data_IF_460708611089
#
_entry.id   IF_460708611089
#
_cell.length_a   1.000
_cell.length_b   1.000
_cell.length_c   1.000
_cell.angle_alpha   90.00
_cell.angle_beta   90.00
_cell.angle_gamma   90.00
#
_symmetry.space_group_name_H-M   'P 1'
#
loop_
_entity.id
_entity.type
_entity.pdbx_description
1 polymer ?
#
# COMPACT_ATOMS: atom_id res chain seq x y z
N UNK A 1 18.02 -3.75 -7.28
CA UNK A 1 17.50 -4.18 -8.12
C UNK A 1 17.70 -4.19 -9.35
N UNK A 2 17.41 -5.22 -9.91
CA UNK A 2 17.05 -5.56 -11.45
C UNK A 2 16.56 -5.15 -12.64
N UNK A 3 16.81 -4.68 -13.58
CA UNK A 3 16.29 -3.43 -14.20
C UNK A 3 14.96 -3.67 -14.73
N UNK A 4 14.34 -4.74 -14.89
CA UNK A 4 13.18 -5.42 -14.80
C UNK A 4 11.95 -4.86 -13.56
N UNK A 5 12.99 -5.04 -12.54
CA UNK A 5 11.63 -4.51 -11.05
C UNK A 5 11.16 -3.17 -11.63
N UNK A 6 11.94 -2.22 -12.38
CA UNK A 6 11.65 -0.67 -12.67
C UNK A 6 11.20 -0.55 -13.69
N UNK A 7 11.34 -1.18 -15.25
CA UNK A 7 10.63 -1.31 -16.23
C UNK A 7 9.19 -1.59 -16.17
N UNK A 8 8.72 -3.12 -15.57
CA UNK A 8 7.45 -3.26 -15.52
C UNK A 8 6.67 -2.13 -14.95
N UNK A 9 6.81 -1.70 -13.72
CA UNK A 9 5.69 -0.48 -13.12
C UNK A 9 5.72 0.31 -14.37
N UNK A 10 6.40 1.28 -14.89
CA UNK A 10 6.50 1.91 -15.92
C UNK A 10 5.65 1.82 -17.08
N UNK A 11 5.91 0.44 -17.21
CA UNK A 11 5.41 0.34 -18.70
C UNK A 11 3.45 -0.08 -18.43
N UNK A 12 2.85 -0.39 -16.87
CA UNK A 12 2.13 -0.74 -16.32
C UNK A 12 0.88 0.77 -16.48
N UNK A 13 2.17 1.71 -15.50
CA UNK A 13 1.70 3.25 -15.56
C UNK A 13 1.43 4.03 -17.01
N UNK A 14 2.50 3.90 -18.16
CA UNK A 14 2.13 4.26 -18.92
C UNK A 14 1.01 3.39 -20.05
N UNK A 15 1.22 2.43 -19.93
CA UNK A 15 -0.29 1.50 -21.09
C UNK A 15 -1.20 1.65 -20.59
N UNK A 16 -1.39 1.84 -18.99
CA UNK A 16 -3.10 0.97 -18.21
C UNK A 16 -3.72 2.07 -17.68
N UNK A 17 -4.67 2.48 -17.21
CA UNK A 17 -5.56 3.23 -16.26
C UNK A 17 -4.97 2.78 -14.62
N UNK A 18 -4.39 2.20 -14.57
CA UNK A 18 -3.94 1.69 -13.41
C UNK A 18 -3.13 2.69 -12.43
N UNK A 19 -2.99 2.92 -10.90
CA UNK A 19 -2.04 3.19 -10.23
C UNK A 19 -1.06 1.82 -9.46
N UNK A 20 -0.25 2.40 -9.28
CA UNK A 20 0.99 1.90 -8.03
C UNK A 20 0.74 2.18 -6.99
N UNK A 21 0.28 1.20 -5.92
CA UNK A 21 0.89 1.44 -4.49
C UNK A 21 2.38 1.18 -4.35
N UNK A 22 3.09 2.12 -3.15
CA UNK A 22 4.63 1.49 -3.19
C UNK A 22 4.76 1.92 -1.73
N UNK A 23 5.90 1.71 -1.23
CA UNK A 23 6.38 1.97 0.03
C UNK A 23 7.99 2.82 -0.32
N UNK A 24 8.04 4.10 -0.16
CA UNK A 24 8.90 4.73 -1.10
C UNK A 24 10.28 4.07 -0.48
N UNK A 25 10.60 3.64 1.05
CA UNK A 25 11.60 3.02 1.58
C UNK A 25 12.18 1.34 0.98
N UNK A 26 10.90 1.19 0.26
CA UNK A 26 11.10 -0.10 0.18
C UNK A 26 10.73 -1.09 1.30
N UNK A 27 10.11 -1.11 2.24
CA UNK A 27 9.93 -1.51 3.43
C UNK A 27 9.36 -0.53 4.47
N UNK A 28 7.98 -1.63 4.72
CA UNK A 28 7.12 -0.79 6.30
C UNK A 28 8.01 -0.36 7.03
N UNK A 29 9.23 -0.91 7.28
CA UNK A 29 9.68 -0.77 8.94
C UNK A 29 10.70 0.97 8.92
N UNK A 30 11.06 1.52 7.77
CA UNK A 30 11.50 2.21 7.30
C UNK A 30 11.06 3.48 6.69
N UNK A 31 11.60 4.74 7.18
CA UNK A 31 11.00 6.09 6.44
C UNK A 31 11.67 6.81 5.75
N UNK A 32 13.37 6.37 5.47
CA UNK A 32 13.99 6.68 4.10
C UNK A 32 13.71 6.17 3.08
N UNK A 33 13.21 7.60 2.10
CA UNK A 33 13.01 7.39 0.69
C UNK A 33 13.62 7.09 -0.59
N UNK A 34 13.70 6.17 -0.81
CA UNK A 34 14.52 5.51 -2.27
C UNK A 34 14.41 6.56 -3.46
N UNK A 35 15.60 6.26 -4.04
CA UNK A 35 15.16 6.66 -5.74
C UNK A 35 14.53 6.23 -6.24
N UNK A 36 14.15 4.80 -6.04
CA UNK A 36 12.98 3.91 -6.97
C UNK A 36 11.78 4.47 -7.34
N UNK A 37 11.29 4.88 -6.47
CA UNK A 37 10.22 6.01 -6.38
C UNK A 37 10.19 7.16 -7.67
N UNK A 38 11.15 7.96 -7.27
CA UNK A 38 11.70 8.78 -8.08
C UNK A 38 11.81 9.08 -9.46
N UNK A 39 12.54 7.91 -9.92
CA UNK A 39 12.36 7.08 -10.95
C UNK A 39 11.24 6.69 -11.84
N UNK A 40 10.22 5.98 -11.13
CA UNK A 40 9.32 4.76 -12.16
C UNK A 40 8.21 6.32 -12.26
N UNK A 41 7.99 7.48 -11.11
CA UNK A 41 7.20 8.82 -11.86
C UNK A 41 7.86 9.87 -12.65
N UNK A 42 8.96 9.59 -12.63
CA UNK A 42 9.24 10.15 -14.09
C UNK A 42 9.16 9.91 -14.90
N UNK A 43 9.77 8.58 -15.07
CA UNK A 43 9.61 7.94 -16.24
C UNK A 43 8.16 7.03 -16.87
N UNK A 44 7.39 7.01 -15.67
CA UNK A 44 5.89 7.24 -16.25
C UNK A 44 5.12 8.33 -16.49
N UNK A 45 6.14 9.64 -16.06
CA UNK A 45 4.91 11.12 -16.15
C UNK A 45 3.47 10.68 -15.38
N UNK A 46 3.76 10.35 -14.68
CA UNK A 46 2.64 10.68 -13.42
C UNK A 46 3.03 11.12 -11.79
N UNK A 47 2.15 11.60 -11.44
CA UNK A 47 2.20 12.46 -10.22
C UNK A 47 2.13 11.42 -8.98
N UNK A 48 2.89 11.45 -7.85
CA UNK A 48 3.55 11.28 -6.76
C UNK A 48 1.84 11.34 -5.44
N UNK A 49 1.34 10.84 -5.14
CA UNK A 49 0.10 11.11 -4.10
C UNK A 49 1.06 9.97 -2.36
N UNK A 50 1.09 10.95 -1.99
CA UNK A 50 1.39 10.65 -0.67
C UNK A 50 0.14 10.26 0.17
N UNK A 51 0.62 8.59 0.89
CA UNK A 51 -0.38 8.65 2.17
C UNK A 51 0.37 8.22 3.15
N UNK A 52 -0.58 8.59 4.36
CA UNK A 52 -0.22 8.29 5.58
C UNK A 52 -0.94 7.12 6.44
N UNK A 53 -0.34 6.05 7.08
CA UNK A 53 -0.97 5.40 7.68
C UNK A 53 -0.75 5.02 9.26
N UNK A 54 -1.76 5.31 10.18
CA UNK A 54 -2.16 5.63 12.04
C UNK A 54 -2.89 4.67 12.09
N UNK A 55 -2.22 3.48 12.53
CA UNK A 55 -3.17 2.29 12.96
C UNK A 55 -2.29 1.37 13.65
N UNK A 56 -3.28 0.04 14.34
CA UNK A 56 -2.11 -0.96 14.47
C UNK A 56 -1.41 -1.95 13.46
N UNK A 57 -0.42 -1.75 13.61
CA UNK A 57 0.67 -2.97 13.21
C UNK A 57 0.82 -4.32 13.49
N UNK A 58 0.33 -4.86 14.45
CA UNK A 58 0.26 -5.87 14.73
C UNK A 58 -0.91 -6.69 15.25
N UNK A 59 -1.16 -7.93 15.13
CA UNK A 59 -2.91 -8.12 14.63
C UNK A 59 -3.35 -8.41 16.19
N UNK A 60 -2.70 -7.99 17.44
CA UNK A 60 -3.34 -7.69 19.09
C UNK A 60 -3.93 -6.07 18.84
N UNK A 61 -3.22 -5.20 18.02
CA UNK A 61 -3.71 -3.89 18.08
C UNK A 61 -4.74 -4.20 17.42
N UNK A 62 -5.15 -4.95 15.71
CA UNK A 62 -6.13 -5.03 14.80
C UNK A 62 -7.25 -5.61 15.82
N UNK A 63 -6.89 -6.73 16.24
CA UNK A 63 -8.36 -7.42 17.28
C UNK A 63 -8.74 -6.20 18.70
N UNK A 64 -7.86 -5.54 19.16
CA UNK A 64 -8.43 -4.71 19.53
C UNK A 64 -9.10 -3.26 19.48
N UNK A 65 -9.08 -3.45 18.18
CA UNK A 65 -9.91 -2.44 17.40
C UNK A 65 -8.83 -1.12 17.38
N UNK A 66 -8.18 -0.83 17.67
CA UNK A 66 -7.06 0.45 17.45
C UNK A 66 -7.60 0.96 16.20
N UNK A 67 -7.92 2.43 16.15
CA UNK A 67 -8.48 3.06 15.34
C UNK A 67 -7.74 3.52 13.98
N UNK A 68 -8.21 2.71 13.04
CA UNK A 68 -7.32 3.09 11.74
C UNK A 68 -7.64 4.23 10.99
N UNK A 69 -6.31 5.27 10.71
CA UNK A 69 -6.57 6.58 10.13
C UNK A 69 -6.03 6.16 8.73
N UNK A 70 -6.64 6.57 7.42
CA UNK A 70 -5.20 6.81 6.41
C UNK A 70 -5.41 8.64 5.99
N UNK A 71 -4.00 9.44 5.33
CA UNK A 71 -4.32 10.78 5.14
C UNK A 71 -3.62 10.56 3.84
N UNK A 72 -4.48 11.18 3.44
CA UNK A 72 -4.08 11.43 1.82
C UNK A 72 -3.30 13.00 1.78
N UNK A 73 -2.65 12.63 1.03
CA UNK A 73 -1.47 14.52 0.93
C UNK A 73 -2.23 14.81 -0.61
N UNK A 74 -0.93 15.73 -0.98
CA UNK A 74 -1.50 16.32 -2.32
C UNK A 74 -0.49 15.99 -3.07
N UNK A 75 -1.27 15.58 -4.58
CA UNK A 75 -0.22 15.30 -5.21
C UNK A 75 1.51 16.19 -5.61
N UNK A 76 1.97 15.05 -5.38
CA UNK A 76 3.34 15.42 -6.05
C UNK A 76 3.67 15.87 -7.26
N UNK A 77 3.96 17.03 -7.68
CA UNK A 77 4.45 17.23 -9.46
C UNK A 77 5.96 17.47 -8.98
N UNK A 78 6.35 16.49 -10.35
CA UNK A 78 8.39 16.51 -10.22
C UNK A 78 8.22 16.57 -11.90
N UNK A 79 7.67 17.30 -12.59
CA UNK A 79 7.55 17.75 -13.97
C UNK A 79 9.10 18.32 -13.67
N UNK A 80 9.28 19.37 -13.07
CA UNK A 80 10.65 20.49 -13.02
C UNK A 80 11.55 19.73 -12.82
N UNK A 81 11.76 18.99 -12.42
CA UNK A 81 13.12 18.36 -12.38
C UNK A 81 13.37 17.44 -13.24
N UNK A 82 14.47 18.56 -14.37
CA UNK A 82 14.94 17.80 -15.31
C UNK A 82 16.47 16.45 -15.23
N UNK A 83 16.49 16.22 -14.39
CA UNK A 83 17.25 15.27 -14.39
C UNK A 83 17.29 14.39 -13.08
N UNK A 84 17.31 13.35 -13.04
CA UNK A 84 17.10 12.17 -11.76
C UNK A 84 18.68 11.65 -11.93
N UNK A 85 19.53 12.82 -12.19
CA UNK A 85 20.48 11.69 -11.30
C UNK A 85 20.68 12.04 -9.36
N UNK A 86 21.78 12.10 -8.78
CA UNK A 86 21.52 11.81 -7.33
C UNK A 86 20.89 13.12 -6.63
N UNK A 87 21.30 14.38 -7.38
CA UNK A 87 20.36 15.49 -6.53
C UNK A 87 18.96 15.79 -6.97
N UNK A 88 18.70 14.94 -8.59
CA UNK A 88 17.38 14.99 -8.33
C UNK A 88 16.59 13.97 -8.00
N UNK A 89 17.16 13.21 -7.69
CA UNK A 89 16.55 12.11 -6.44
C UNK A 89 15.87 12.57 -5.26
N UNK A 90 17.09 12.93 -4.89
CA UNK A 90 17.38 13.91 -3.20
C UNK A 90 16.17 14.90 -3.25
N UNK A 91 16.01 15.30 -4.41
CA UNK A 91 14.89 16.59 -4.49
C UNK A 91 13.46 16.29 -4.29
N UNK A 92 13.37 14.99 -4.67
CA UNK A 92 12.21 14.38 -4.87
C UNK A 92 11.82 13.81 -3.41
N UNK A 93 12.93 13.31 -3.06
CA UNK A 93 12.97 12.29 -1.36
C UNK A 93 12.64 13.19 -0.53
N UNK A 94 13.16 14.80 -0.61
CA UNK A 94 12.86 15.58 0.36
C UNK A 94 11.37 16.55 0.08
N UNK A 95 10.72 16.28 -0.84
CA UNK A 95 9.39 16.62 -1.46
C UNK A 95 8.26 15.49 -0.67
N UNK A 96 8.51 14.44 -0.42
CA UNK A 96 7.88 13.46 -0.19
C UNK A 96 7.97 13.24 1.35
N UNK A 97 8.73 13.74 1.82
CA UNK A 97 9.44 13.56 3.72
C UNK A 97 9.02 15.02 4.17
N UNK A 98 9.02 15.69 3.40
CA UNK A 98 8.41 17.22 4.01
C UNK A 98 6.59 17.03 3.86
N UNK A 99 6.57 16.29 2.87
CA UNK A 99 4.37 15.84 2.33
C UNK A 99 4.30 14.72 3.56
N UNK A 100 5.21 14.01 4.10
CA UNK A 100 5.27 12.77 5.08
C UNK A 100 5.14 13.76 6.43
N UNK A 101 5.64 14.46 6.78
CA UNK A 101 5.59 15.28 7.86
C UNK A 101 4.80 16.09 8.65
N UNK A 102 4.12 16.98 7.20
CA UNK A 102 2.82 17.65 7.30
C UNK A 102 1.64 17.06 7.80
N UNK A 103 1.77 15.75 7.05
CA UNK A 103 0.65 14.43 7.20
C UNK A 103 0.51 13.77 8.39
N UNK A 104 1.85 14.02 8.99
CA UNK A 104 1.82 13.28 10.41
C UNK A 104 1.45 14.48 11.63
N UNK A 105 1.84 15.38 11.20
CA UNK A 105 1.61 16.45 11.94
C UNK A 105 0.03 16.95 11.95
N UNK A 106 -0.81 16.70 10.81
CA UNK A 106 -2.43 17.10 10.53
C UNK A 106 -2.60 15.83 11.35
N UNK A 107 -2.43 14.33 10.99
CA UNK A 107 -2.74 13.37 11.41
C UNK A 107 -3.14 12.85 13.16
N UNK A 108 -2.06 13.96 13.86
CA UNK A 108 -2.17 14.07 15.35
C UNK A 108 -2.80 15.09 15.94
N UNK A 109 -3.67 16.03 15.10
CA UNK A 109 -4.32 16.84 15.50
C UNK A 109 -6.13 16.30 15.76
N UNK A 110 -6.07 15.33 14.89
CA UNK A 110 -7.34 14.71 15.01
C UNK A 110 -7.17 13.12 14.86
N UNK A 111 -6.34 12.53 15.12
CA UNK A 111 -6.09 10.99 15.95
C UNK A 111 -6.58 10.96 17.25
N UNK A 112 -7.74 10.08 17.92
CA UNK A 112 -8.45 10.27 18.99
C UNK A 112 -8.15 8.52 19.29
N UNK A 113 -7.16 8.51 20.56
CA UNK A 113 -7.18 7.32 20.51
C UNK A 113 -8.15 6.84 21.94
N UNK A 114 -9.56 6.48 21.40
CA UNK A 114 -10.63 6.48 22.37
C UNK A 114 -10.59 4.92 22.92
N UNK A 115 -9.91 4.87 23.78
CA UNK A 115 -9.89 3.44 24.65
C UNK A 115 -11.16 2.27 24.31
N UNK A 116 -11.02 1.18 23.62
CA UNK A 116 -12.15 1.00 23.29
C UNK A 116 -12.45 0.12 24.53
N UNK A 117 -14.15 0.29 24.34
CA UNK A 117 -14.62 -0.47 25.75
C UNK A 117 -14.81 -1.90 25.81
N UNK A 118 -14.67 -2.10 27.40
CA UNK A 118 -14.18 -3.51 27.41
C UNK A 118 -15.23 -4.55 26.97
N UNK A 119 -16.65 -3.55 26.96
CA UNK A 119 -17.84 -4.72 26.21
C UNK A 119 -18.01 -5.45 25.13
N UNK A 120 -16.95 -4.42 23.96
CA UNK A 120 -16.95 -5.18 22.68
C UNK A 120 -16.80 -6.41 22.88
N UNK A 121 -16.01 -7.42 23.42
CA UNK A 121 -14.84 -8.38 23.68
C UNK A 121 -16.36 -9.67 23.80
N UNK A 122 -17.34 -9.09 24.24
CA UNK A 122 -18.38 -10.19 24.31
C UNK A 122 -18.94 -10.07 22.80
N UNK A 123 -18.92 -9.15 21.81
CA UNK A 123 -19.28 -9.43 20.62
C UNK A 123 -18.26 -9.88 19.73
N UNK A 124 -16.36 -9.34 19.91
CA UNK A 124 -15.76 -9.86 19.02
C UNK A 124 -15.05 -11.53 19.15
N UNK A 125 -15.19 -12.39 20.01
CA UNK A 125 -14.74 -13.48 20.39
C UNK A 125 -15.51 -14.22 19.27
N UNK A 126 -17.07 -13.94 19.70
CA UNK A 126 -17.71 -14.62 18.73
C UNK A 126 -17.90 -14.29 17.07
N UNK A 127 -17.57 -13.42 16.75
CA UNK A 127 -17.14 -12.63 15.12
C UNK A 127 -15.92 -13.08 14.96
N UNK A 128 -15.11 -13.50 15.81
CA UNK A 128 -13.49 -13.60 15.23
C UNK A 128 -13.84 -15.21 14.89
N UNK A 129 -14.56 -16.00 15.65
CA UNK A 129 -14.97 -17.37 15.55
C UNK A 129 -15.44 -17.45 14.18
N UNK A 130 -16.13 -17.28 14.04
CA UNK A 130 -16.97 -17.25 13.14
C UNK A 130 -16.19 -16.41 11.53
N UNK A 131 -14.96 -15.22 11.83
CA UNK A 131 -14.59 -15.12 10.68
C UNK A 131 -13.18 -16.25 10.32
N UNK A 132 -12.81 -17.31 11.31
CA UNK A 132 -11.59 -18.08 11.42
C UNK A 132 -12.50 -19.43 10.60
N UNK A 133 -13.62 -19.28 10.80
CA UNK A 133 -14.56 -20.43 10.29
C UNK A 133 -14.82 -20.31 8.63
N UNK A 134 -15.00 -19.09 8.47
CA UNK A 134 -15.35 -18.42 6.86
C UNK A 134 -14.04 -18.67 6.00
N UNK A 135 -12.94 -18.28 6.91
CA UNK A 135 -12.15 -17.94 6.38
C UNK A 135 -11.16 -19.61 6.10
N UNK A 136 -11.31 -20.77 6.89
CA UNK A 136 -11.31 -21.79 6.68
C UNK A 136 -11.88 -22.03 5.29
N UNK A 137 -13.61 -22.48 5.44
CA UNK A 137 -14.34 -22.42 4.42
C UNK A 137 -13.88 -22.05 2.97
N UNK A 138 -13.84 -20.79 3.09
CA UNK A 138 -12.96 -20.08 1.89
C UNK A 138 -11.71 -20.69 1.09
N UNK A 139 -10.78 -20.90 2.17
CA UNK A 139 -9.49 -21.69 1.61
C UNK A 139 -9.80 -23.31 1.15
N UNK A 140 -10.75 -23.82 2.12
CA UNK A 140 -11.46 -25.46 0.91
C UNK A 140 -11.72 -25.22 0.24
N UNK A 141 -13.33 -24.15 0.11
CA UNK A 141 -13.47 -23.80 -1.39
C UNK A 141 -13.10 -24.04 -2.69
N UNK A 142 -11.64 -22.58 -2.46
CA UNK A 142 -10.67 -22.32 -3.36
C UNK A 142 -10.12 -23.40 -3.81
N UNK A 143 -9.35 -24.01 -2.66
CA UNK A 143 -8.77 -25.59 -2.80
C UNK A 143 -9.58 -26.43 -4.25
N UNK A 144 -10.93 -26.92 -3.56
CA UNK A 144 -11.32 -27.51 -4.15
C UNK A 144 -11.64 -26.77 -5.75
N UNK A 145 -11.97 -25.72 -5.80
CA UNK A 145 -12.39 -25.28 -6.96
C UNK A 145 -11.10 -25.10 -8.07
N UNK A 146 -9.61 -24.81 -7.83
CA UNK A 146 -9.10 -24.84 -7.98
C UNK A 146 -8.33 -26.35 -9.08
N UNK A 147 -8.95 -27.51 -8.33
CA UNK A 147 -9.07 -28.89 -9.24
C UNK A 147 -9.95 -29.19 -10.07
N UNK A 148 -10.99 -28.21 -10.23
CA UNK A 148 -12.20 -28.40 -11.07
C UNK A 148 -12.05 -27.46 -12.10
N UNK A 149 -11.32 -26.03 -11.81
CA UNK A 149 -11.40 -24.88 -12.33
C UNK A 149 -9.85 -24.86 -12.88
N UNK A 150 -9.33 -25.53 -14.09
CA UNK A 150 -8.27 -25.10 -14.40
C UNK A 150 -7.94 -24.27 -15.36
N UNK A 151 -7.91 -23.03 -15.41
CA UNK A 151 -7.76 -21.59 -16.85
C UNK A 151 -6.74 -22.44 -17.72
N UNK A 152 -5.73 -22.85 -17.68
CA UNK A 152 -4.94 -23.34 -18.42
C UNK A 152 -5.48 -23.90 -19.66
N UNK A 153 -6.31 -25.36 -19.21
CA UNK A 153 -6.60 -25.95 -19.92
C UNK A 153 -8.09 -25.45 -20.96
N UNK A 154 -8.09 -23.98 -20.58
CA UNK A 154 -8.62 -23.18 -21.79
C UNK A 154 -8.31 -22.50 -22.91
N UNK A 155 -6.86 -22.29 -22.08
CA UNK A 155 -5.83 -21.56 -23.26
C UNK A 155 -5.25 -22.75 -24.31
N UNK A 156 -4.90 -23.54 -23.94
CA UNK A 156 -4.50 -24.84 -24.89
C UNK A 156 -5.83 -24.93 -25.81
N UNK A 157 -6.78 -24.97 -25.49
CA UNK A 157 -8.37 -25.26 -26.85
C UNK A 157 -8.35 -24.03 -27.46
N UNK A 158 -7.67 -22.97 -27.25
CA UNK A 158 -7.59 -21.22 -28.19
C UNK A 158 -6.24 -21.11 -29.42
N UNK A 159 -5.43 -21.84 -28.89
CA UNK A 159 -4.06 -22.00 -29.86
C UNK A 159 -4.59 -23.07 -30.97
#
# INVERSE_FOLDING_TARGET
PGSSAIKYPINVLKKSNRSLIMFPSGSRHSNDVKGGVALIAKMAKVRIMPVTYTGPMTLKGLVSRERIDMNFGNPIDISDIKKMNDEGIEMVADRIQSEFQRLDEETKQWHNNKKPNPLWWLIRIPALILAIIIGILTILFTFVASFVWNPDKKREKLQ
#
